data_IF_197574540667
#
_entry.id   IF_197574540667
#
_cell.length_a   1.000
_cell.length_b   1.000
_cell.length_c   1.000
_cell.angle_alpha   90.00
_cell.angle_beta   90.00
_cell.angle_gamma   90.00
#
_symmetry.space_group_name_H-M   'P 1'
#
loop_
_entity.id
_entity.type
_entity.pdbx_description
1 polymer ?
#
# COMPACT_ATOMS: atom_id res chain seq x y z
N UNK A 1 -25.90 38.08 -15.80
CA UNK A 1 -24.85 38.30 -14.60
C UNK A 1 -24.83 37.63 -13.09
N UNK A 2 -24.03 37.07 -13.62
CA UNK A 2 -22.97 36.90 -12.43
C UNK A 2 -22.84 36.47 -11.37
N UNK A 3 -23.04 34.94 -11.24
CA UNK A 3 -22.70 34.37 -9.71
C UNK A 3 -20.96 34.23 -10.05
N UNK A 4 -20.30 34.88 -9.37
CA UNK A 4 -19.15 34.51 -9.41
C UNK A 4 -18.53 34.17 -7.93
N UNK A 5 -18.18 32.76 -7.45
CA UNK A 5 -17.38 32.57 -6.56
C UNK A 5 -16.31 32.68 -6.41
N UNK A 6 -15.52 33.94 -5.29
CA UNK A 6 -14.53 33.94 -5.15
C UNK A 6 -13.56 32.67 -4.32
N UNK A 7 -13.16 32.33 -5.65
CA UNK A 7 -11.59 31.64 -5.42
C UNK A 7 -11.14 32.15 -4.07
N UNK A 8 -10.50 31.64 -3.24
CA UNK A 8 -9.73 32.42 -1.94
C UNK A 8 -8.27 31.38 -2.08
N UNK A 9 -7.61 31.70 -2.89
CA UNK A 9 -6.19 31.06 -2.68
C UNK A 9 -5.97 31.17 -1.66
N UNK A 10 -5.03 29.50 -1.10
CA UNK A 10 -4.45 29.40 0.07
C UNK A 10 -2.74 29.99 0.03
N UNK A 11 -2.51 31.06 0.10
CA UNK A 11 -1.02 31.08 0.43
C UNK A 11 -0.67 30.80 1.33
N UNK A 12 0.20 30.04 1.06
CA UNK A 12 0.68 29.00 2.95
C UNK A 12 1.87 30.95 3.62
N UNK A 13 1.07 31.15 4.63
CA UNK A 13 1.81 32.33 5.24
C UNK A 13 2.74 30.87 5.96
N UNK A 14 4.14 31.47 6.61
CA UNK A 14 4.87 30.55 7.41
C UNK A 14 4.28 31.28 8.68
N UNK A 15 4.31 30.46 9.34
CA UNK A 15 2.64 30.47 10.69
C UNK A 15 4.34 31.07 11.95
N UNK A 16 4.04 32.21 12.05
CA UNK A 16 5.26 32.45 13.66
C UNK A 16 3.89 32.79 14.69
N UNK A 17 3.56 31.25 14.95
CA UNK A 17 2.65 31.40 15.99
C UNK A 17 3.24 31.27 17.08
N UNK A 18 3.07 32.24 17.96
CA UNK A 18 3.69 31.61 19.59
C UNK A 18 2.06 30.83 20.38
N UNK A 19 2.94 29.84 20.97
CA UNK A 19 2.20 28.85 21.96
C UNK A 19 0.70 29.26 22.44
N UNK A 20 0.81 30.37 22.65
CA UNK A 20 -0.87 31.52 23.21
C UNK A 20 -1.89 31.03 21.50
N UNK A 21 -1.44 31.26 20.35
CA UNK A 21 -2.20 30.95 19.64
C UNK A 21 -2.56 29.01 19.18
N UNK A 22 -1.64 28.49 19.51
CA UNK A 22 -1.96 27.00 19.88
C UNK A 22 -3.04 27.03 20.72
N UNK A 23 -3.14 27.38 22.13
CA UNK A 23 -3.90 27.30 23.02
C UNK A 23 -5.49 27.81 22.89
N UNK A 24 -5.92 29.18 21.98
CA UNK A 24 -6.97 29.89 21.46
C UNK A 24 -7.28 29.23 20.14
N UNK A 25 -6.80 28.22 19.54
CA UNK A 25 -7.53 27.69 18.26
C UNK A 25 -8.80 26.92 18.72
N UNK A 26 -10.16 27.27 17.98
CA UNK A 26 -11.43 26.65 18.39
C UNK A 26 -11.29 25.47 18.68
N UNK A 27 -11.68 25.17 20.42
CA UNK A 27 -12.51 23.94 19.65
C UNK A 27 -14.20 24.11 19.75
N UNK A 28 -14.59 24.15 18.38
CA UNK A 28 -15.24 23.82 17.84
C UNK A 28 -15.39 22.17 17.66
N UNK A 29 -16.85 21.62 17.82
CA UNK A 29 -17.01 20.02 17.48
C UNK A 29 -16.14 19.76 16.20
N UNK A 30 -14.95 18.87 16.50
CA UNK A 30 -14.10 18.53 15.04
C UNK A 30 -14.73 17.29 15.33
N UNK A 31 -14.45 16.41 14.35
CA UNK A 31 -14.75 15.10 14.04
C UNK A 31 -13.36 14.96 14.94
N UNK A 32 -12.99 13.74 15.52
CA UNK A 32 -11.91 13.07 15.36
C UNK A 32 -11.64 11.94 14.70
N UNK A 33 -10.64 11.64 14.42
CA UNK A 33 -10.43 10.84 13.44
C UNK A 33 -10.60 9.44 13.87
N UNK A 34 -10.72 8.98 15.47
CA UNK A 34 -11.46 7.52 15.78
C UNK A 34 -12.93 7.61 15.63
N UNK A 35 -13.64 8.73 15.68
CA UNK A 35 -15.18 8.79 15.06
C UNK A 35 -15.41 9.10 13.86
N UNK A 36 -14.18 9.10 13.16
CA UNK A 36 -14.35 9.06 11.21
C UNK A 36 -14.27 7.74 11.18
N UNK A 37 -13.46 6.67 11.61
CA UNK A 37 -13.08 5.54 11.69
C UNK A 37 -14.18 4.60 11.96
N UNK A 38 -15.08 4.88 12.81
CA UNK A 38 -16.12 4.32 13.45
C UNK A 38 -17.04 3.95 12.26
N UNK A 39 -17.56 2.92 11.89
CA UNK A 39 -18.03 2.46 10.69
C UNK A 39 -19.14 1.27 11.37
N UNK A 40 -20.27 1.91 12.36
CA UNK A 40 -21.19 0.89 12.94
C UNK A 40 -21.77 0.47 11.54
N UNK A 41 -21.67 -1.11 11.80
CA UNK A 41 -22.43 -2.20 10.85
C UNK A 41 -21.62 -2.72 9.68
N UNK A 42 -20.06 -2.85 10.14
CA UNK A 42 -19.29 -3.69 8.97
C UNK A 42 -19.24 -5.27 9.36
N UNK A 43 -19.73 -6.09 8.24
CA UNK A 43 -19.33 -7.60 8.13
C UNK A 43 -18.02 -8.00 7.94
N UNK A 44 -17.60 -8.36 8.54
CA UNK A 44 -16.26 -9.11 8.69
C UNK A 44 -15.90 -10.25 7.39
N UNK A 45 -15.07 -9.74 6.38
CA UNK A 45 -14.39 -10.09 4.92
C UNK A 45 -14.07 -11.54 5.53
N UNK A 46 -13.09 -11.52 6.36
CA UNK A 46 -11.68 -12.60 6.86
C UNK A 46 -12.11 -13.79 7.09
N UNK A 47 -12.68 -14.91 6.51
CA UNK A 47 -12.43 -16.49 7.72
C UNK A 47 -10.74 -16.78 8.18
N UNK A 48 -10.84 -17.54 8.91
CA UNK A 48 -9.68 -18.61 9.51
C UNK A 48 -9.41 -19.21 7.78
N UNK A 49 -9.97 -20.04 7.09
CA UNK A 49 -10.15 -20.54 6.10
C UNK A 49 -8.84 -19.76 5.12
N UNK A 50 -10.06 -18.65 4.56
CA UNK A 50 -8.97 -17.29 3.79
C UNK A 50 -7.93 -17.29 4.15
N UNK A 51 -7.93 -16.97 5.77
CA UNK A 51 -6.55 -16.54 6.03
C UNK A 51 -5.35 -17.36 5.59
N UNK A 52 -5.62 -18.61 5.73
CA UNK A 52 -4.21 -19.73 5.98
C UNK A 52 -4.14 -20.18 3.94
N UNK A 53 -5.13 -19.80 3.47
CA UNK A 53 -5.01 -20.12 1.59
C UNK A 53 -4.27 -18.53 1.01
N UNK A 54 -4.49 -17.21 2.20
CA UNK A 54 -3.75 -16.00 1.73
C UNK A 54 -2.29 -16.88 1.97
N UNK A 55 -2.10 -17.21 2.90
CA UNK A 55 -0.77 -17.33 3.83
C UNK A 55 -0.11 -18.37 2.80
N UNK A 56 -0.76 -19.43 2.13
CA UNK A 56 -0.49 -20.80 1.81
C UNK A 56 -0.21 -19.94 -0.48
N UNK A 57 -0.87 -18.88 -0.29
CA UNK A 57 -0.44 -18.01 -1.95
C UNK A 57 0.62 -17.28 -1.75
N UNK A 58 0.92 -17.00 -0.14
CA UNK A 58 2.29 -16.06 -0.01
C UNK A 58 3.80 -16.86 0.17
N UNK A 59 3.44 -18.26 0.07
CA UNK A 59 4.34 -19.16 0.80
C UNK A 59 5.00 -18.81 2.29
N UNK A 60 3.71 -18.37 3.08
CA UNK A 60 4.35 -18.29 4.63
C UNK A 60 3.36 -19.42 5.48
N UNK A 61 4.48 -19.92 6.63
CA UNK A 61 4.24 -20.18 7.50
C UNK A 61 3.52 -20.03 8.79
N UNK A 62 2.18 -19.75 9.08
CA UNK A 62 1.37 -19.23 10.46
C UNK A 62 0.93 -20.35 11.09
N UNK A 63 1.76 -20.09 12.16
CA UNK A 63 1.42 -20.83 13.44
C UNK A 63 0.23 -20.42 14.42
N UNK A 64 -0.60 -21.28 14.53
CA UNK A 64 -1.93 -21.97 14.75
C UNK A 64 -2.70 -20.34 16.19
N UNK A 65 -0.97 -20.04 17.24
CA UNK A 65 -1.50 -19.40 18.02
C UNK A 65 -1.61 -18.02 17.23
N UNK A 66 -1.06 -17.60 16.69
CA UNK A 66 -1.32 -16.24 16.18
C UNK A 66 -2.37 -16.20 14.87
N UNK A 67 -2.80 -17.04 14.56
CA UNK A 67 -3.93 -17.18 13.22
C UNK A 67 -4.86 -16.26 14.17
N UNK A 68 -5.63 -15.92 15.53
CA UNK A 68 -6.60 -15.33 15.86
C UNK A 68 -6.37 -13.44 15.56
N UNK A 69 -4.60 -13.54 16.50
CA UNK A 69 -4.31 -11.84 16.01
C UNK A 69 -4.22 -11.34 14.67
N UNK A 70 -3.73 -12.52 13.34
CA UNK A 70 -3.27 -11.88 12.45
C UNK A 70 -4.64 -11.54 11.32
N UNK A 71 -5.96 -12.46 12.09
CA UNK A 71 -7.20 -12.16 11.57
C UNK A 71 -7.39 -10.71 11.69
N UNK A 72 -7.55 -10.70 12.67
CA UNK A 72 -7.78 -9.19 13.23
C UNK A 72 -7.06 -8.00 12.98
N UNK A 73 -5.47 -8.21 12.39
CA UNK A 73 -4.75 -7.18 11.97
C UNK A 73 -5.01 -6.66 9.98
N UNK A 74 -5.31 -8.24 9.51
CA UNK A 74 -5.67 -8.19 8.21
C UNK A 74 -6.91 -7.43 7.90
N UNK A 75 -7.56 -7.78 8.44
CA UNK A 75 -9.36 -7.39 8.93
C UNK A 75 -9.30 -5.64 9.13
N UNK A 76 -8.44 -5.32 9.44
CA UNK A 76 -8.56 -3.76 9.87
C UNK A 76 -7.88 -3.05 8.52
N UNK A 77 -6.79 -3.54 8.33
CA UNK A 77 -6.35 -3.20 6.76
C UNK A 77 -7.33 -3.35 5.66
N UNK A 78 -7.94 -4.11 5.66
CA UNK A 78 -8.68 -4.26 4.41
C UNK A 78 -9.98 -3.21 4.66
N UNK A 79 -10.23 -3.32 5.95
CA UNK A 79 -11.25 -2.16 6.73
C UNK A 79 -10.78 -0.88 5.85
N UNK A 80 -9.69 -0.81 6.18
CA UNK A 80 -8.97 0.76 6.04
C UNK A 80 -8.96 1.20 4.41
N UNK A 81 -8.97 0.25 4.00
CA UNK A 81 -8.85 -0.03 2.37
C UNK A 81 -10.10 0.75 1.99
N UNK A 82 -11.61 -0.15 2.19
CA UNK A 82 -12.64 0.54 1.80
C UNK A 82 -12.91 1.87 1.96
N UNK A 83 -12.57 2.54 3.58
CA UNK A 83 -12.49 3.84 3.63
C UNK A 83 -12.35 4.61 2.56
N UNK A 84 -11.28 4.19 2.22
CA UNK A 84 -10.65 5.15 1.01
C UNK A 84 -10.96 5.00 -0.41
N UNK A 85 -11.83 3.61 -0.47
CA UNK A 85 -12.53 3.29 -1.89
C UNK A 85 -13.73 4.23 -1.82
N UNK A 86 -14.25 4.58 -0.72
CA UNK A 86 -15.78 4.90 -0.78
C UNK A 86 -15.03 6.98 -1.17
N UNK A 87 -14.24 7.14 -0.17
CA UNK A 87 -13.73 8.54 -0.61
C UNK A 87 -12.89 8.59 -2.34
N UNK A 88 -12.60 7.62 -2.60
CA UNK A 88 -12.09 7.95 -4.14
C UNK A 88 -12.77 8.06 -5.53
N UNK A 89 -14.67 7.86 -4.81
CA UNK A 89 -15.09 7.95 -6.07
C UNK A 89 -15.86 9.27 -6.96
N UNK A 90 -14.92 10.26 -6.14
CA UNK A 90 -14.51 11.76 -6.95
C UNK A 90 -14.67 11.71 -8.48
N UNK A 91 -15.64 12.26 -9.11
CA UNK A 91 -15.82 12.58 -10.56
C UNK A 91 -14.21 12.72 -11.21
N UNK A 92 -13.59 13.59 -10.65
CA UNK A 92 -12.10 13.70 -11.21
C UNK A 92 -11.30 13.16 -10.98
N UNK A 93 -11.42 11.80 -10.42
CA UNK A 93 -10.50 10.40 -10.27
C UNK A 93 -9.16 10.52 -11.62
N UNK A 94 -9.93 10.28 -12.76
CA UNK A 94 -9.17 10.92 -13.76
C UNK A 94 -8.05 11.78 -13.80
N UNK A 95 -8.03 12.92 -13.12
CA UNK A 95 -7.17 13.92 -13.19
C UNK A 95 -5.57 13.43 -12.19
N UNK A 96 -6.26 12.55 -11.43
CA UNK A 96 -5.22 11.96 -10.39
C UNK A 96 -4.21 10.91 -11.11
N UNK A 97 -4.69 10.20 -11.99
CA UNK A 97 -4.40 8.72 -12.68
C UNK A 97 -3.46 10.33 -13.98
N UNK A 98 -4.14 10.88 -14.44
CA UNK A 98 -3.18 11.64 -15.06
C UNK A 98 -1.93 12.59 -14.75
N UNK A 99 -2.25 12.44 -13.75
CA UNK A 99 -1.21 13.23 -12.88
C UNK A 99 0.00 12.61 -12.23
N UNK A 100 0.29 11.03 -12.34
CA UNK A 100 1.11 10.18 -12.31
C UNK A 100 2.06 10.42 -13.40
N UNK A 101 3.21 10.75 -13.04
CA UNK A 101 4.15 10.66 -14.46
C UNK A 101 4.32 9.75 -15.37
N UNK A 102 3.73 8.28 -14.53
CA UNK A 102 4.22 7.46 -15.19
C UNK A 102 3.16 7.50 -17.03
N UNK A 103 2.52 8.08 -16.91
CA UNK A 103 1.86 8.57 -18.52
C UNK A 103 2.14 9.68 -19.43
N UNK A 104 3.29 10.51 -19.17
CA UNK A 104 4.33 11.83 -19.60
C UNK A 104 5.66 11.32 -20.49
N UNK A 105 6.24 9.77 -20.41
CA UNK A 105 6.69 9.29 -21.27
C UNK A 105 6.55 9.01 -22.08
N UNK A 106 6.48 9.59 -23.82
CA UNK A 106 5.25 9.14 -25.05
C UNK A 106 5.71 7.79 -25.43
N UNK A 107 7.20 7.27 -25.36
CA UNK A 107 7.83 6.20 -25.13
C UNK A 107 8.60 5.03 -24.13
N UNK A 108 8.20 3.64 -23.89
CA UNK A 108 8.69 3.04 -22.85
C UNK A 108 10.20 3.05 -23.47
N UNK A 109 11.44 2.94 -22.07
CA UNK A 109 12.94 2.90 -22.51
C UNK A 109 13.01 1.44 -23.34
N UNK A 110 13.68 2.23 -24.33
CA UNK A 110 14.44 0.66 -25.07
C UNK A 110 15.64 0.37 -24.61
N UNK A 111 16.18 -0.93 -24.32
CA UNK A 111 17.49 -1.52 -23.96
C UNK A 111 17.86 -1.55 -25.45
N UNK A 112 19.64 -1.30 -25.64
CA UNK A 112 20.05 -2.35 -26.75
C UNK A 112 19.93 -3.10 -27.08
N UNK A 113 20.30 -3.97 -27.88
CA UNK A 113 20.06 -5.09 -28.49
C UNK A 113 21.65 -5.98 -28.51
N UNK A 114 22.39 -5.59 -27.51
CA UNK A 114 23.38 -6.50 -27.21
C UNK A 114 23.84 -7.52 -26.16
N UNK A 115 24.62 -8.01 -26.54
CA UNK A 115 24.94 -9.60 -25.69
C UNK A 115 26.31 -8.87 -24.45
N UNK A 116 25.63 -8.68 -23.21
CA UNK A 116 26.82 -8.71 -22.49
C UNK A 116 27.22 -9.41 -21.52
N UNK A 117 26.74 -10.41 -21.45
CA UNK A 117 27.10 -11.16 -20.04
C UNK A 117 27.12 -12.96 -20.47
N UNK A 118 28.08 -13.83 -19.84
CA UNK A 118 28.01 -15.27 -20.28
C UNK A 118 29.56 -15.72 -19.38
N UNK A 119 29.16 -17.30 -18.72
CA UNK A 119 30.10 -17.98 -18.17
C UNK A 119 30.59 -17.33 -17.24
N UNK A 120 29.64 -17.03 -15.96
CA UNK A 120 30.09 -16.42 -14.89
C UNK A 120 29.60 -17.21 -13.42
N UNK A 121 29.20 -18.81 -13.75
CA UNK A 121 28.99 -19.52 -13.02
C UNK A 121 28.85 -19.20 -10.80
N UNK A 122 30.56 -18.92 -10.75
CA UNK A 122 31.22 -19.09 -9.73
C UNK A 122 30.06 -17.49 -9.27
N UNK A 123 30.14 -16.12 -9.92
CA UNK A 123 29.24 -15.29 -9.39
C UNK A 123 27.78 -15.38 -8.94
N UNK A 124 27.20 -15.98 -9.68
CA UNK A 124 25.99 -15.91 -10.17
C UNK A 124 25.43 -16.81 -8.60
N UNK A 125 26.34 -18.12 -8.52
CA UNK A 125 26.11 -18.85 -7.47
C UNK A 125 27.16 -18.24 -5.65
N UNK A 126 27.50 -17.16 -5.96
CA UNK A 126 28.39 -16.72 -4.72
C UNK A 126 27.43 -16.22 -3.33
N UNK A 127 26.29 -15.65 -3.76
CA UNK A 127 25.05 -15.73 -2.43
C UNK A 127 24.28 -17.31 -2.32
N UNK A 128 24.23 -18.02 -3.26
CA UNK A 128 23.77 -19.38 -2.96
C UNK A 128 24.33 -20.14 -1.38
N UNK A 129 23.07 -20.28 -0.50
CA UNK A 129 23.42 -21.09 1.21
C UNK A 129 23.59 -22.40 0.38
N UNK A 130 23.30 -23.48 -0.55
CA UNK A 130 23.56 -24.81 -0.71
C UNK A 130 23.85 -25.17 -2.70
N UNK A 131 24.87 -25.20 -3.17
CA UNK A 131 25.11 -26.02 -4.33
C UNK A 131 25.05 -27.16 -4.59
N UNK A 132 25.23 -27.62 -5.92
CA UNK A 132 25.85 -28.66 -6.49
C UNK A 132 26.33 -28.38 -7.49
N UNK A 133 27.54 -28.39 -7.54
CA UNK A 133 28.50 -27.85 -8.65
C UNK A 133 27.99 -26.63 -9.85
N UNK A 134 27.28 -26.37 -10.52
CA UNK A 134 27.10 -25.47 -10.93
C UNK A 134 25.35 -25.34 -11.19
N UNK A 135 24.91 -25.55 -10.18
CA UNK A 135 23.19 -25.56 -9.68
C UNK A 135 22.97 -25.12 -7.95
N UNK A 136 21.90 -24.63 -8.05
CA UNK A 136 20.95 -24.36 -6.60
C UNK A 136 20.45 -25.61 -6.66
N UNK A 137 20.88 -25.79 -5.23
CA UNK A 137 20.03 -27.56 -4.78
C UNK A 137 18.87 -26.87 -3.94
N UNK A 138 17.56 -27.49 -4.22
CA UNK A 138 16.71 -27.22 -3.72
C UNK A 138 16.00 -28.55 -3.51
N UNK A 139 15.38 -28.73 -2.10
CA UNK A 139 14.85 -29.61 -1.32
C UNK A 139 13.88 -30.48 -2.66
N UNK A 140 13.53 -31.74 -3.08
CA UNK A 140 12.53 -32.26 -3.54
C UNK A 140 11.07 -31.50 -3.37
N UNK A 141 10.33 -31.06 -3.67
CA UNK A 141 9.04 -31.08 -3.27
C UNK A 141 8.17 -32.94 -3.59
N UNK A 142 7.82 -33.45 -2.05
CA UNK A 142 6.91 -34.22 -2.10
C UNK A 142 5.54 -34.25 -1.66
N UNK A 143 5.33 -34.45 -2.94
CA UNK A 143 3.34 -33.68 -2.70
C UNK A 143 2.57 -34.99 -1.95
N UNK A 144 1.56 -35.07 -0.86
CA UNK A 144 1.35 -35.84 -0.16
C UNK A 144 0.28 -36.07 -1.07
#
# INVERSE_FOLDING_TARGET
>A
MMLQQVSRRCMRRLSTKTLVDVTQAPRTASWSIEELQRHPHQVDVLSAERLQNLAELCHLHIPTDKLPKLLKEVEDIIQCTRVIQELTVDANIDDVYAKSGLGQVAAAPMRDDAVTDGNYPDQVLANATTKHGYYFQVPKVLED
#
